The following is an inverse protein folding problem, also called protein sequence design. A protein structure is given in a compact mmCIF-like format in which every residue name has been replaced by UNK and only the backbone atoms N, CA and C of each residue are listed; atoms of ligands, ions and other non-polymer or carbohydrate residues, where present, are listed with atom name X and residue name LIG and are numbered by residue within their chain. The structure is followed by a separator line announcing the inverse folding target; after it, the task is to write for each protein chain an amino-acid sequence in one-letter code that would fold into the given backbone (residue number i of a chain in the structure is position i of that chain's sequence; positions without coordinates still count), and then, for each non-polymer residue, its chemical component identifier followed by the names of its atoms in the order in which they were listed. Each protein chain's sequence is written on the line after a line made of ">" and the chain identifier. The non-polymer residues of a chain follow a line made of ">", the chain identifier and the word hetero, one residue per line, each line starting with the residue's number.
data_IF_503957879766
#
_entry.id   IF_503957879766
#
_cell.length_a   1.000
_cell.length_b   1.000
_cell.length_c   1.000
_cell.angle_alpha   90.00
_cell.angle_beta   90.00
_cell.angle_gamma   90.00
#
_symmetry.space_group_name_H-M   'P 1'
#
loop_
_entity.id
_entity.type
_entity.pdbx_description
1 polymer ?
#
# COMPACT_ATOMS: atom_id res chain seq x y z
N UNK A 1 45.07 -6.01 -10.59
CA UNK A 1 43.77 -5.87 -11.38
C UNK A 1 42.49 -5.99 -10.25
N UNK A 2 42.03 -4.84 -9.90
CA UNK A 2 41.01 -4.39 -8.98
C UNK A 2 40.09 -4.29 -10.05
N UNK A 3 38.99 -5.61 -9.70
CA UNK A 3 37.63 -5.56 -10.04
C UNK A 3 36.94 -4.51 -9.17
N UNK A 4 36.23 -3.60 -10.65
CA UNK A 4 35.33 -2.83 -9.93
C UNK A 4 34.02 -3.49 -9.83
N UNK A 5 33.93 -3.81 -7.98
CA UNK A 5 32.34 -4.03 -7.77
C UNK A 5 31.12 -3.09 -8.41
N UNK A 6 30.60 -3.45 -9.30
CA UNK A 6 29.48 -2.38 -9.86
C UNK A 6 28.30 -2.71 -8.90
N UNK A 7 28.41 -1.36 -8.48
CA UNK A 7 26.89 -1.20 -7.55
C UNK A 7 26.00 -1.68 -7.47
N UNK A 8 25.53 -2.54 -7.56
CA UNK A 8 23.91 -3.26 -7.82
C UNK A 8 23.18 -2.50 -6.88
N UNK A 9 23.24 -0.99 -7.40
CA UNK A 9 22.02 0.22 -6.59
C UNK A 9 20.36 -0.42 -7.45
N UNK A 10 20.52 -1.41 -7.16
CA UNK A 10 19.01 -1.85 -7.30
C UNK A 10 18.58 -1.46 -6.17
N UNK A 11 16.91 -0.83 -6.15
CA UNK A 11 15.93 -0.72 -4.98
C UNK A 11 15.97 -2.24 -4.28
N UNK A 12 16.29 -2.25 -2.95
CA UNK A 12 15.90 -3.44 -2.24
C UNK A 12 14.89 -3.52 -2.11
N UNK A 13 14.35 -5.07 -2.16
CA UNK A 13 12.73 -5.39 -1.97
C UNK A 13 12.58 -5.29 -0.58
N UNK A 14 11.19 -5.24 -0.32
CA UNK A 14 10.39 -5.44 1.00
C UNK A 14 11.10 -4.11 1.78
N UNK A 15 11.45 -2.90 0.99
CA UNK A 15 11.96 -1.72 1.80
C UNK A 15 11.08 -0.66 1.01
N UNK A 16 10.31 -0.28 2.37
CA UNK A 16 8.96 0.79 1.79
C UNK A 16 10.28 2.29 1.37
N UNK A 17 9.93 2.91 0.41
CA UNK A 17 10.95 4.37 -0.46
C UNK A 17 9.50 5.71 -0.33
N UNK A 18 10.36 6.18 0.29
CA UNK A 18 9.59 7.88 0.24
C UNK A 18 9.05 8.10 -1.02
N UNK A 19 10.06 8.11 -2.16
CA UNK A 19 9.84 8.80 -3.26
C UNK A 19 8.83 8.11 -4.50
N UNK A 20 8.75 6.42 -4.45
CA UNK A 20 8.18 5.80 -5.39
C UNK A 20 6.98 5.45 -4.80
N UNK A 21 6.23 5.23 -3.27
CA UNK A 21 5.50 4.55 -2.73
C UNK A 21 4.06 5.90 -3.10
N UNK A 22 3.13 5.33 -2.86
CA UNK A 22 1.47 5.68 -3.38
C UNK A 22 1.50 5.12 -1.77
N UNK A 23 0.39 6.10 -1.03
CA UNK A 23 -0.30 5.74 0.18
C UNK A 23 -1.76 5.78 -0.24
N UNK A 24 -2.84 4.16 0.25
CA UNK A 24 -4.29 4.30 -0.32
C UNK A 24 -4.61 4.28 1.24
N UNK A 25 -5.56 4.92 1.81
CA UNK A 25 -6.21 4.81 2.85
C UNK A 25 -7.89 4.51 2.21
N UNK A 26 -7.79 3.41 2.68
CA UNK A 26 -9.59 2.75 2.56
C UNK A 26 -10.22 2.93 4.22
N UNK A 27 -11.43 3.52 3.67
CA UNK A 27 -12.19 4.28 4.53
C UNK A 27 -11.39 4.68 5.99
N UNK A 28 -10.93 5.58 5.79
CA UNK A 28 -9.73 6.18 6.60
C UNK A 28 -10.59 6.44 8.07
N UNK A 29 -10.14 6.40 9.08
CA UNK A 29 -10.64 6.88 10.50
C UNK A 29 -10.02 8.47 10.62
N UNK A 30 -10.61 9.03 11.25
CA UNK A 30 -10.37 10.60 11.95
C UNK A 30 -8.98 10.64 12.23
N UNK A 31 -7.94 9.39 12.98
CA UNK A 31 -6.63 9.55 13.60
C UNK A 31 -6.11 9.46 12.08
N UNK A 32 -6.50 9.15 11.01
CA UNK A 32 -5.38 8.95 9.98
C UNK A 32 -5.08 10.62 9.58
N UNK A 33 -5.90 11.24 9.61
CA UNK A 33 -5.76 12.85 9.38
C UNK A 33 -4.45 13.52 9.66
N UNK A 34 -3.71 12.86 10.24
CA UNK A 34 -2.43 13.35 11.10
C UNK A 34 -1.04 12.73 10.37
N UNK A 35 -1.58 11.56 9.85
CA UNK A 35 -1.20 10.69 9.23
C UNK A 35 -0.99 11.15 7.64
N UNK A 36 -2.39 11.23 7.12
CA UNK A 36 -2.35 11.89 6.00
C UNK A 36 -1.96 13.65 5.59
N UNK A 37 -1.58 14.74 6.89
CA UNK A 37 -1.00 15.52 6.92
C UNK A 37 0.40 15.91 6.80
N UNK A 38 0.97 15.02 7.59
CA UNK A 38 2.29 14.02 7.32
C UNK A 38 3.14 13.51 6.24
N UNK A 39 2.17 13.15 5.69
CA UNK A 39 2.49 12.57 3.84
C UNK A 39 2.74 13.84 3.00
N UNK A 40 1.58 14.69 3.06
CA UNK A 40 1.52 15.53 2.26
C UNK A 40 2.68 16.52 2.65
N UNK A 41 3.11 17.14 4.02
CA UNK A 41 4.07 18.04 4.34
C UNK A 41 5.14 17.28 3.44
N UNK A 42 5.56 15.74 3.68
CA UNK A 42 6.64 14.88 3.01
C UNK A 42 6.45 14.75 1.78
N UNK A 43 5.62 15.29 1.10
CA UNK A 43 5.65 15.09 -0.46
C UNK A 43 5.61 13.72 -0.72
N UNK A 44 4.53 12.92 -0.17
CA UNK A 44 4.56 11.80 -0.76
C UNK A 44 2.74 11.40 -0.80
N UNK A 45 2.65 11.02 -1.83
CA UNK A 45 1.17 10.80 -2.41
C UNK A 45 0.60 10.24 -1.40
N UNK A 46 -0.44 10.56 -1.70
CA UNK A 46 -1.79 9.54 -0.76
C UNK A 46 -3.09 9.80 -1.57
N UNK A 47 -3.80 8.53 -1.24
CA UNK A 47 -5.47 8.54 -2.18
C UNK A 47 -5.97 8.90 -0.89
N UNK A 48 -7.68 9.07 -0.54
CA UNK A 48 -8.17 8.37 0.29
C UNK A 48 -9.89 8.15 -0.55
N UNK A 49 -10.09 6.68 -0.04
CA UNK A 49 -11.27 5.56 -0.73
C UNK A 49 -12.03 5.70 0.26
N UNK A 50 -13.13 5.82 -0.27
CA UNK A 50 -14.30 5.85 1.12
C UNK A 50 -15.18 5.04 -0.25
N UNK A 51 -14.89 3.30 0.85
CA UNK A 51 -15.51 2.07 -0.16
C UNK A 51 -16.85 1.82 0.93
N UNK A 52 -17.72 2.66 0.78
CA UNK A 52 -19.10 2.30 1.32
C UNK A 52 -19.84 1.79 0.87
N UNK A 53 -19.46 0.58 -0.30
CA UNK A 53 -20.23 -0.01 -1.64
C UNK A 53 -19.41 -1.13 -1.92
N UNK A 54 -17.96 -1.35 -1.48
CA UNK A 54 -17.21 -2.15 -2.28
C UNK A 54 -17.09 -2.17 -3.85
N UNK A 55 -17.14 -1.10 -4.08
CA UNK A 55 -16.38 -0.14 -5.53
C UNK A 55 -15.44 -0.51 -5.74
N UNK A 56 -14.61 -0.50 -5.01
CA UNK A 56 -12.98 -0.49 -5.06
C UNK A 56 -12.23 -1.99 -5.52
N UNK A 57 -13.27 -3.04 -4.97
CA UNK A 57 -12.92 -4.50 -5.23
C UNK A 57 -13.28 -4.63 -6.83
N UNK A 58 -13.52 -4.34 -7.74
CA UNK A 58 -13.42 -3.93 -8.94
C UNK A 58 -12.39 -3.52 -9.63
N UNK A 59 -11.43 -4.02 -10.37
CA UNK A 59 -10.06 -3.59 -10.67
C UNK A 59 -10.07 -2.78 -11.78
N UNK A 60 -10.81 -2.46 -12.39
CA UNK A 60 -11.25 -1.54 -13.27
C UNK A 60 -11.05 0.61 -12.48
N UNK A 61 -11.64 0.33 -11.44
CA UNK A 61 -11.91 1.37 -10.46
C UNK A 61 -10.71 1.76 -9.70
N UNK A 62 -9.79 0.74 -9.56
CA UNK A 62 -8.43 0.80 -8.95
C UNK A 62 -7.60 2.20 -9.59
N UNK A 63 -7.86 0.96 -10.87
CA UNK A 63 -6.77 2.20 -12.40
C UNK A 63 -7.50 3.33 -12.36
N UNK A 64 -8.79 3.47 -12.24
CA UNK A 64 -8.95 4.90 -12.61
C UNK A 64 -8.33 5.47 -11.61
N UNK A 65 -8.50 5.43 -10.51
CA UNK A 65 -7.94 6.08 -9.41
C UNK A 65 -6.42 6.52 -8.96
N UNK A 66 -6.11 5.14 -9.49
CA UNK A 66 -4.32 5.45 -9.69
C UNK A 66 -4.26 6.42 -11.09
N UNK A 67 -4.77 6.17 -12.28
CA UNK A 67 -4.64 6.98 -13.51
C UNK A 67 -5.34 8.67 -13.47
N UNK A 68 -5.58 8.93 -12.15
CA UNK A 68 -6.98 10.13 -12.32
C UNK A 68 -5.95 11.10 -12.46
N UNK A 69 -6.31 12.23 -13.66
CA UNK A 69 -5.84 12.93 -14.16
C UNK A 69 -4.90 14.07 -13.41
N UNK A 70 -4.70 14.27 -12.23
CA UNK A 70 -3.46 14.70 -11.90
C UNK A 70 -1.82 13.90 -11.60
N UNK A 71 -2.09 12.71 -11.83
CA UNK A 71 -0.86 11.72 -11.53
C UNK A 71 -0.32 11.07 -12.75
N UNK A 72 0.61 11.11 -12.93
CA UNK A 72 1.84 10.99 -14.06
C UNK A 72 2.44 9.46 -13.31
N UNK A 73 1.56 8.40 -13.58
CA UNK A 73 2.24 6.94 -12.64
C UNK A 73 3.28 6.44 -13.58
N UNK A 74 4.64 6.05 -13.77
CA UNK A 74 5.49 5.62 -14.29
C UNK A 74 5.35 4.03 -13.33
N UNK A 75 4.59 2.95 -14.13
CA UNK A 75 4.49 1.63 -13.35
C UNK A 75 5.64 0.68 -13.03
N UNK A 76 7.12 0.75 -13.44
CA UNK A 76 8.28 -0.08 -13.65
C UNK A 76 8.59 -0.25 -12.29
N UNK A 77 8.68 0.61 -11.22
CA UNK A 77 9.45 0.35 -9.73
C UNK A 77 8.52 0.81 -8.32
N UNK A 78 7.50 1.13 -8.63
CA UNK A 78 6.32 1.86 -7.30
C UNK A 78 6.00 0.64 -6.33
N UNK A 79 5.58 1.02 -5.36
CA UNK A 79 5.05 0.49 -3.99
C UNK A 79 3.61 1.37 -3.94
N UNK A 80 3.39 0.03 -3.22
CA UNK A 80 1.96 0.88 -2.56
C UNK A 80 1.75 0.72 -1.18
N UNK A 81 0.96 1.41 -0.51
CA UNK A 81 0.87 1.52 1.17
C UNK A 81 -0.56 1.48 0.91
N UNK A 82 -1.20 -0.12 1.61
CA UNK A 82 -2.59 0.14 1.63
C UNK A 82 -2.57 0.35 2.92
N UNK A 83 -3.55 1.24 3.61
CA UNK A 83 -4.03 1.57 5.39
C UNK A 83 -5.55 1.22 4.97
N UNK A 84 -5.91 0.31 5.60
CA UNK A 84 -7.28 0.03 6.35
C UNK A 84 -7.68 -1.39 7.00
N UNK A 85 -8.90 -1.59 7.04
CA UNK A 85 -9.14 -2.31 7.39
C UNK A 85 -9.35 -4.14 6.75
N UNK A 86 -8.28 -4.76 7.25
CA UNK A 86 -8.17 -6.27 6.07
C UNK A 86 -9.43 -7.27 6.12
N UNK A 87 -10.31 -6.95 7.19
CA UNK A 87 -11.70 -7.10 7.23
C UNK A 87 -12.68 -6.86 6.00
N UNK A 88 -12.15 -5.66 5.08
CA UNK A 88 -13.13 -5.12 3.95
C UNK A 88 -12.18 -5.77 2.82
N UNK A 89 -13.30 -5.87 2.18
CA UNK A 89 -12.98 -6.63 0.92
C UNK A 89 -11.97 -5.64 0.10
N UNK A 90 -12.21 -4.36 0.37
CA UNK A 90 -11.81 -3.48 -1.04
C UNK A 90 -10.30 -3.62 -0.75
N UNK A 91 -9.67 -3.52 1.04
CA UNK A 91 -8.64 -3.18 1.19
C UNK A 91 -7.57 -5.10 0.66
N UNK A 92 -8.62 -5.88 0.73
CA UNK A 92 -7.60 -7.18 0.17
C UNK A 92 -7.46 -7.47 -1.32
N UNK A 93 -8.50 -6.88 -2.08
CA UNK A 93 -8.65 -6.62 -3.49
C UNK A 93 -8.25 -5.38 -4.14
N UNK A 94 -7.84 -4.23 -3.72
CA UNK A 94 -6.87 -3.69 -4.30
C UNK A 94 -5.04 -3.84 -3.85
N UNK A 95 -4.70 -4.67 -2.39
CA UNK A 95 -3.21 -5.15 -2.55
C UNK A 95 -3.58 -6.24 -3.80
N UNK A 96 -4.10 -7.17 -3.67
CA UNK A 96 -4.38 -8.72 -5.24
C UNK A 96 -4.23 -7.70 -6.18
N UNK A 97 -5.14 -6.38 -6.87
CA UNK A 97 -5.17 -6.10 -7.99
C UNK A 97 -3.77 -5.05 -8.14
N UNK A 98 -2.76 -4.83 -7.03
CA UNK A 98 -1.79 -3.66 -7.06
C UNK A 98 -0.42 -4.86 -7.55
N UNK A 99 -0.64 -6.31 -6.88
CA UNK A 99 0.37 -7.52 -7.14
C UNK A 99 0.10 -7.61 -8.47
N UNK A 100 -1.20 -7.81 -9.11
CA UNK A 100 -1.27 -8.37 -10.14
C UNK A 100 -0.98 -7.33 -11.46
N UNK A 101 -0.64 -6.09 -11.02
CA UNK A 101 -0.21 -4.84 -11.92
C UNK A 101 1.73 -5.00 -11.97
N UNK A 102 2.22 -5.59 -10.79
CA UNK A 102 3.43 -5.86 -10.96
C UNK A 102 3.93 -4.86 -9.82
N UNK A 103 3.02 -3.84 -8.89
CA UNK A 103 3.63 -3.09 -7.67
C UNK A 103 3.86 -3.99 -6.78
N UNK A 104 4.98 -3.28 -5.75
CA UNK A 104 5.42 -4.10 -4.69
C UNK A 104 4.57 -3.53 -3.54
N UNK A 105 3.68 -4.31 -3.48
CA UNK A 105 2.42 -4.43 -2.65
C UNK A 105 2.66 -4.25 -0.85
N UNK A 106 2.51 -3.23 -0.19
CA UNK A 106 2.07 -3.37 1.30
C UNK A 106 1.24 -2.72 1.87
N UNK A 107 1.03 -3.66 3.51
CA UNK A 107 -0.63 -3.18 3.69
C UNK A 107 -0.13 -2.92 5.40
N UNK A 108 -0.82 -1.72 5.50
CA UNK A 108 -1.28 -2.19 7.56
C UNK A 108 -2.71 -2.14 8.08
N UNK A 109 -3.20 -3.55 8.32
CA UNK A 109 -4.14 -3.64 9.14
C UNK A 109 -4.47 -2.65 9.97
N UNK A 110 -5.28 -2.09 10.09
CA UNK A 110 -5.93 -0.48 11.01
C UNK A 110 -7.21 -1.94 12.20
N UNK A 111 -7.19 -2.94 11.66
CA UNK A 111 -7.97 -3.86 12.83
C UNK A 111 -7.27 -3.64 14.28
N UNK A 112 -7.46 -3.27 15.42
CA UNK A 112 -6.92 -3.65 16.57
C UNK A 112 -7.07 -4.88 17.17
N UNK A 113 -8.30 -5.59 16.97
CA UNK A 113 -8.58 -7.00 17.33
C UNK A 113 -7.86 -8.03 16.73
N UNK A 114 -7.39 -8.94 16.34
CA UNK A 114 -6.55 -9.99 16.09
C UNK A 114 -7.55 -11.26 15.97
N UNK A 115 -8.72 -11.01 15.48
CA UNK A 115 -9.77 -11.96 15.03
C UNK A 115 -9.14 -13.41 14.24
N UNK A 116 -9.66 -14.74 14.69
CA UNK A 116 -9.56 -15.18 13.30
C UNK A 116 -9.41 -15.19 11.91
N UNK A 117 -10.56 -14.14 11.47
CA UNK A 117 -10.55 -13.64 10.12
C UNK A 117 -9.33 -12.68 9.60
N UNK A 118 -9.38 -11.87 10.49
CA UNK A 118 -8.07 -10.93 10.31
C UNK A 118 -7.13 -12.14 9.81
N UNK A 119 -6.69 -12.43 10.81
CA UNK A 119 -5.68 -13.29 11.26
C UNK A 119 -5.47 -14.53 9.30
N UNK A 120 -6.68 -14.74 9.36
CA UNK A 120 -6.62 -15.35 7.94
C UNK A 120 -5.91 -14.79 6.79
N UNK A 121 -6.94 -13.22 6.59
CA UNK A 121 -6.71 -12.47 5.65
C UNK A 121 -5.18 -11.57 5.59
N UNK A 122 -4.81 -11.39 6.51
CA UNK A 122 -2.91 -10.92 6.31
C UNK A 122 -2.42 -12.16 5.77
N UNK A 123 -2.89 -13.74 6.32
CA UNK A 123 -1.95 -14.84 6.32
C UNK A 123 -1.82 -14.78 4.51
N UNK A 124 -3.40 -14.73 4.20
CA UNK A 124 -3.35 -14.91 2.20
C UNK A 124 -2.80 -13.76 1.84
N UNK A 125 -3.11 -12.32 2.36
CA UNK A 125 -2.39 -11.54 1.43
C UNK A 125 -1.01 -11.59 1.42
N UNK A 126 -0.35 -12.00 2.62
CA UNK A 126 1.16 -12.86 2.87
C UNK A 126 1.59 -13.47 1.46
N UNK A 127 0.89 -14.50 1.55
CA UNK A 127 1.23 -15.57 0.77
C UNK A 127 1.32 -15.21 -0.76
N UNK A 128 0.07 -14.31 -1.12
CA UNK A 128 -0.02 -13.73 -2.07
C UNK A 128 1.24 -12.85 -2.15
N UNK A 129 2.00 -12.40 -1.71
CA UNK A 129 3.47 -11.50 -1.97
C UNK A 129 3.12 -10.00 -1.35
N UNK A 130 1.84 -9.73 -0.64
CA UNK A 130 1.78 -8.17 0.20
C UNK A 130 2.66 -8.41 1.19
N UNK A 131 3.50 -7.52 1.62
CA UNK A 131 4.07 -7.37 2.89
C UNK A 131 3.22 -6.35 3.82
N UNK A 132 2.95 -7.20 5.10
CA UNK A 132 2.51 -7.00 6.23
C UNK A 132 3.79 -5.54 6.72
N UNK A 133 3.29 -4.81 7.46
CA UNK A 133 3.83 -3.54 7.86
C UNK A 133 3.58 -3.57 9.79
N UNK A 134 4.57 -4.29 10.37
CA UNK A 134 4.05 -3.74 11.59
C UNK A 134 3.85 -2.87 12.55
N UNK A 135 2.93 -2.74 13.30
CA UNK A 135 2.19 -1.53 13.75
C UNK A 135 3.77 -1.05 14.50
N UNK A 136 4.94 -1.35 15.01
CA UNK A 136 6.18 -1.44 15.76
C UNK A 136 6.34 -0.13 14.74
N UNK A 137 6.40 -0.05 13.44
CA UNK A 137 7.30 0.71 12.47
C UNK A 137 6.85 2.13 11.76
N UNK A 138 5.73 2.73 12.51
CA UNK A 138 5.58 4.20 12.37
C UNK A 138 5.52 4.78 13.49
N UNK A 139 6.04 4.58 14.56
CA UNK A 139 5.81 5.07 15.96
C UNK A 139 7.60 5.06 16.55
N UNK A 140 8.30 5.67 15.47
CA UNK A 140 9.66 6.54 16.04
C UNK A 140 9.77 7.86 15.02
#
# INVERSE_FOLDING_TARGET
>A
MTAAFKNCTGPIPGVLRRRDTLVVFVDAFPECSILMSRLSASQIPYIELHDEQGRYAFGPLLMEALEGPKVVWEKQRRQILVIGDVRNVGVTHLCLGALGEGMETFFYPTSETADFQTEISIKRLARAGAIPIPLAHFVE
#
